data_IF_678367081125
#
_entry.id   IF_678367081125
#
_cell.length_a   1.000
_cell.length_b   1.000
_cell.length_c   1.000
_cell.angle_alpha   90.00
_cell.angle_beta   90.00
_cell.angle_gamma   90.00
#
_symmetry.space_group_name_H-M   'P 1'
#
loop_
_entity.id
_entity.type
_entity.pdbx_description
1 polymer ?
#
# COMPACT_ATOMS: atom_id res chain seq x y z
N UNK A 1 -2.49 0.48 -12.96
CA UNK A 1 -3.26 0.98 -13.30
C UNK A 1 -2.82 2.21 -14.71
N UNK A 2 -2.05 0.95 -15.77
CA UNK A 2 -1.33 1.18 -17.10
C UNK A 2 -2.76 2.47 -17.96
N UNK A 3 -3.50 1.63 -18.15
CA UNK A 3 -4.48 2.27 -19.12
C UNK A 3 -4.82 3.51 -19.06
N UNK A 4 -5.61 4.33 -17.34
CA UNK A 4 -5.58 5.21 -16.87
C UNK A 4 -4.22 6.31 -17.20
N UNK A 5 -3.22 5.94 -16.55
CA UNK A 5 -2.44 6.62 -16.89
C UNK A 5 -2.03 7.26 -18.96
N UNK A 6 -2.45 6.02 -19.74
CA UNK A 6 -2.47 6.60 -21.18
C UNK A 6 -3.38 7.45 -21.13
N UNK A 7 -4.60 7.19 -20.75
CA UNK A 7 -6.16 8.35 -21.00
C UNK A 7 -5.53 9.65 -20.20
N UNK A 8 -5.14 9.77 -19.16
CA UNK A 8 -4.63 10.79 -18.94
C UNK A 8 -3.60 11.62 -19.66
N UNK A 9 -2.51 10.84 -20.38
CA UNK A 9 -1.87 11.79 -21.13
C UNK A 9 -2.09 12.03 -22.24
N UNK A 10 -2.84 11.15 -23.17
CA UNK A 10 -3.66 11.79 -23.63
C UNK A 10 -5.04 12.71 -23.56
N UNK A 11 -5.05 13.07 -22.34
CA UNK A 11 -5.91 13.98 -21.84
C UNK A 11 -5.17 15.52 -21.69
N UNK A 12 -4.04 15.15 -21.25
CA UNK A 12 -3.55 15.81 -21.28
C UNK A 12 -2.32 17.01 -22.65
N UNK A 13 -2.28 15.90 -23.54
CA UNK A 13 -1.78 15.81 -24.87
C UNK A 13 -2.88 17.06 -25.47
N UNK A 14 -4.28 16.34 -25.49
CA UNK A 14 -5.68 17.35 -26.33
C UNK A 14 -5.15 19.00 -26.07
N UNK A 15 -4.74 19.31 -25.28
CA UNK A 15 -4.23 20.49 -25.32
C UNK A 15 -4.50 21.44 -23.70
N UNK A 16 -3.20 22.35 -23.99
CA UNK A 16 -2.82 23.23 -22.51
C UNK A 16 -4.25 23.95 -21.66
N UNK A 17 -5.10 24.24 -22.56
CA UNK A 17 -6.38 24.48 -21.80
C UNK A 17 -7.31 23.28 -20.62
N UNK A 18 -6.86 21.83 -21.47
CA UNK A 18 -7.24 20.99 -19.99
C UNK A 18 -6.52 20.51 -19.76
N UNK A 19 -5.25 21.01 -19.32
CA UNK A 19 -4.43 20.23 -18.74
C UNK A 19 -4.50 21.49 -17.64
N UNK A 20 -4.60 23.02 -17.84
CA UNK A 20 -4.62 24.00 -17.03
C UNK A 20 -5.78 24.16 -15.70
N UNK A 21 -6.75 24.47 -16.53
CA UNK A 21 -8.15 24.80 -16.28
C UNK A 21 -9.17 23.19 -15.99
N UNK A 22 -8.45 22.43 -15.42
CA UNK A 22 -9.40 20.96 -15.11
C UNK A 22 -10.12 19.58 -15.74
N UNK A 23 -10.00 20.30 -17.28
CA UNK A 23 -10.46 19.47 -18.15
C UNK A 23 -10.30 17.63 -17.96
N UNK A 24 -9.31 17.42 -17.69
CA UNK A 24 -8.62 15.57 -17.17
C UNK A 24 -9.15 15.41 -15.89
N UNK A 25 -10.11 16.27 -14.62
CA UNK A 25 -9.99 15.86 -13.69
C UNK A 25 -10.62 14.66 -13.38
N UNK A 26 -11.53 14.03 -14.32
CA UNK A 26 -12.40 12.91 -14.19
C UNK A 26 -11.56 11.48 -14.17
N UNK A 27 -10.76 11.95 -15.23
CA UNK A 27 -9.53 10.81 -15.80
C UNK A 27 -8.65 10.57 -14.46
N UNK A 28 -8.41 11.63 -13.99
CA UNK A 28 -7.07 11.78 -12.83
C UNK A 28 -8.34 11.45 -11.30
N UNK A 29 -9.37 11.36 -11.36
CA UNK A 29 -10.22 10.87 -10.10
C UNK A 29 -10.24 9.55 -10.11
N UNK A 30 -10.26 9.13 -11.66
CA UNK A 30 -9.85 7.23 -11.90
C UNK A 30 -8.70 6.83 -11.44
N UNK A 31 -7.89 7.43 -11.82
CA UNK A 31 -6.36 7.18 -11.81
C UNK A 31 -6.20 6.76 -10.25
N UNK A 32 -6.28 7.99 -9.29
CA UNK A 32 -6.00 8.07 -7.68
C UNK A 32 -6.96 7.12 -7.12
N UNK A 33 -8.09 6.47 -7.79
CA UNK A 33 -9.02 5.44 -7.08
C UNK A 33 -8.10 4.06 -7.16
N UNK A 34 -7.69 3.91 -8.62
CA UNK A 34 -6.88 3.05 -9.10
C UNK A 34 -5.65 2.67 -7.72
N UNK A 35 -5.28 3.83 -8.05
CA UNK A 35 -3.72 4.20 -6.95
C UNK A 35 -3.71 3.68 -5.72
N UNK A 36 -4.89 4.03 -4.77
CA UNK A 36 -5.13 4.20 -3.62
C UNK A 36 -5.62 2.67 -3.30
N UNK A 37 -6.50 1.76 -4.54
CA UNK A 37 -6.65 0.42 -4.43
C UNK A 37 -5.06 -0.49 -4.21
N UNK A 38 -4.47 -0.21 -5.47
CA UNK A 38 -2.67 -0.80 -5.15
C UNK A 38 -2.07 -0.46 -4.08
N UNK A 39 -2.34 0.85 -3.41
CA UNK A 39 -1.57 1.12 -2.14
C UNK A 39 -2.25 0.59 -1.09
N UNK A 40 -3.60 0.19 -1.04
CA UNK A 40 -4.00 -0.51 -0.14
C UNK A 40 -3.98 -1.92 0.03
N UNK A 41 -3.55 -2.74 -0.96
CA UNK A 41 -2.88 -4.05 -1.32
C UNK A 41 -1.44 -4.28 -1.10
N UNK A 42 -0.91 -3.20 -1.66
CA UNK A 42 0.50 -3.19 -0.99
C UNK A 42 1.06 -3.67 0.50
N UNK A 43 0.25 -2.41 1.00
CA UNK A 43 0.32 -2.48 2.34
C UNK A 43 -0.40 -3.32 3.36
N UNK A 44 -1.69 -3.97 3.00
CA UNK A 44 -1.94 -5.40 3.62
C UNK A 44 -1.35 -5.94 3.74
N UNK A 45 -0.27 -6.49 2.73
CA UNK A 45 0.59 -7.47 2.34
C UNK A 45 1.99 -7.28 3.29
N UNK A 46 2.04 -6.07 3.30
CA UNK A 46 3.44 -5.56 4.17
C UNK A 46 3.01 -5.76 5.46
N UNK A 47 1.79 -5.63 5.53
CA UNK A 47 1.29 -5.75 7.35
C UNK A 47 1.19 -7.74 7.83
N UNK A 48 0.56 -8.17 6.68
CA UNK A 48 0.71 -9.68 6.52
C UNK A 48 2.24 -9.73 6.72
N UNK A 49 3.30 -10.07 6.08
CA UNK A 49 4.81 -9.97 6.15
C UNK A 49 5.37 -9.58 7.55
N UNK A 50 5.22 -8.56 7.92
CA UNK A 50 5.70 -8.45 9.39
C UNK A 50 5.11 -8.88 10.50
N UNK A 51 3.79 -9.13 10.77
CA UNK A 51 2.80 -9.98 11.53
C UNK A 51 3.66 -11.57 11.75
N UNK A 52 3.38 -12.33 10.54
CA UNK A 52 4.66 -13.78 10.12
C UNK A 52 6.07 -13.45 10.65
N UNK A 53 6.55 -11.97 10.60
CA UNK A 53 8.09 -12.20 10.95
C UNK A 53 8.35 -11.54 12.57
N UNK A 54 6.95 -10.82 13.03
CA UNK A 54 7.19 -10.64 14.47
C UNK A 54 6.79 -11.83 15.41
N UNK A 55 5.62 -12.41 14.80
CA UNK A 55 5.41 -13.80 15.56
C UNK A 55 6.90 -14.26 15.99
N UNK A 56 7.54 -14.83 15.14
CA UNK A 56 8.78 -15.56 15.06
C UNK A 56 9.76 -15.23 16.46
N UNK A 57 10.29 -13.81 16.44
CA UNK A 57 10.65 -13.25 17.35
C UNK A 57 10.07 -13.04 18.78
N UNK A 58 8.59 -12.87 18.68
CA UNK A 58 7.54 -13.21 19.79
C UNK A 58 7.38 -14.31 20.53
N UNK A 59 7.30 -15.00 19.77
CA UNK A 59 7.45 -16.52 20.33
C UNK A 59 8.66 -16.88 21.23
N UNK A 60 9.96 -16.73 20.65
CA UNK A 60 11.21 -16.76 20.73
C UNK A 60 11.15 -16.21 21.93
N UNK A 61 10.84 -15.20 22.57
CA UNK A 61 11.21 -14.23 23.33
C UNK A 61 9.95 -14.52 24.63
N UNK A 62 8.63 -15.27 24.30
CA UNK A 62 7.59 -15.95 25.08
C UNK A 62 7.72 -17.01 25.78
N UNK A 63 8.90 -17.88 24.58
CA UNK A 63 9.57 -19.22 25.33
C UNK A 63 10.58 -19.12 26.15
N UNK A 64 11.17 -18.03 25.96
CA UNK A 64 12.74 -17.58 26.71
C UNK A 64 12.08 -17.18 28.18
N UNK A 65 11.40 -16.74 28.03
CA UNK A 65 10.51 -16.07 29.81
C UNK A 65 9.96 -17.01 30.24
N UNK A 66 8.78 -17.81 29.86
CA UNK A 66 8.36 -19.22 29.84
C UNK A 66 9.41 -20.08 30.74
N UNK A 67 11.02 -20.01 30.26
CA UNK A 67 11.48 -20.85 30.37
C UNK A 67 12.41 -20.76 31.62
N UNK A 68 12.81 -19.46 31.89
CA UNK A 68 13.40 -18.25 32.56
C UNK A 68 12.55 -18.32 33.45
N UNK A 69 10.95 -18.56 33.92
CA UNK A 69 10.39 -18.47 34.74
C UNK A 69 9.57 -19.71 35.73
N UNK A 70 10.09 -20.66 35.25
CA UNK A 70 9.73 -22.19 35.29
C UNK A 70 11.23 -22.41 36.34
N UNK A 71 11.88 -21.73 36.48
CA UNK A 71 13.51 -22.08 37.19
C UNK A 71 13.43 -21.06 37.38
N UNK A 72 12.56 -21.21 38.69
CA UNK A 72 12.92 -20.48 40.11
C UNK A 72 12.23 -21.36 41.10
N UNK A 73 13.29 -21.43 42.37
CA UNK A 73 13.46 -22.55 43.43
C UNK A 73 12.34 -22.58 44.42
#
# INVERSE_FOLDING_TARGET
CKEIVEELEKCREAGFINRYFGGCNDVKRKLNLCLRAERAERTARHIEKSRRENKSPEEAWRRHIEKEGTNDP
#
